data_IF_195857198902
#
_entry.id   IF_195857198902
#
_cell.length_a   1.000
_cell.length_b   1.000
_cell.length_c   1.000
_cell.angle_alpha   90.00
_cell.angle_beta   90.00
_cell.angle_gamma   90.00
#
_symmetry.space_group_name_H-M   'P 1'
#
loop_
_entity.id
_entity.type
_entity.pdbx_description
1 polymer ?
#
# COMPACT_ATOMS: atom_id res chain seq x y z
N UNK A 1 -24.77 -10.23 -3.89
CA UNK A 1 -24.03 -9.63 -2.28
C UNK A 1 -23.48 -9.11 -3.03
N UNK A 2 -23.01 -7.63 -2.13
CA UNK A 2 -21.80 -6.44 -2.33
C UNK A 2 -20.36 -7.57 -2.62
N UNK A 3 -19.27 -7.43 -2.85
CA UNK A 3 -18.50 -7.59 -2.55
C UNK A 3 -17.28 -7.50 -1.29
N UNK A 4 -18.02 -6.27 -0.40
CA UNK A 4 -17.38 -6.15 0.83
C UNK A 4 -18.60 -7.37 1.84
N UNK A 5 -19.82 -7.39 1.78
CA UNK A 5 -21.05 -8.43 2.13
C UNK A 5 -20.28 -10.02 1.90
N UNK A 6 -19.85 -10.45 1.21
CA UNK A 6 -19.42 -11.42 0.00
C UNK A 6 -18.31 -11.81 0.94
N UNK A 7 -16.83 -10.89 1.19
CA UNK A 7 -16.04 -10.94 2.48
C UNK A 7 -16.53 -11.33 4.18
N UNK A 8 -17.12 -10.64 3.97
CA UNK A 8 -17.52 -10.41 5.71
C UNK A 8 -18.23 -11.87 6.48
N UNK A 9 -19.11 -12.22 5.28
CA UNK A 9 -19.87 -13.82 5.58
C UNK A 9 -18.93 -14.75 5.49
N UNK A 10 -17.95 -14.75 4.71
CA UNK A 10 -16.67 -15.68 4.04
C UNK A 10 -15.83 -15.75 5.58
N UNK A 11 -15.66 -14.69 5.67
CA UNK A 11 -14.44 -14.60 7.17
C UNK A 11 -15.57 -14.83 8.36
N UNK A 12 -16.96 -14.82 8.49
CA UNK A 12 -17.46 -15.11 10.11
C UNK A 12 -17.86 -16.49 9.55
N UNK A 13 -17.55 -17.19 8.95
CA UNK A 13 -17.92 -18.60 8.29
C UNK A 13 -19.34 -19.02 8.41
N UNK A 14 -20.30 -18.16 7.30
CA UNK A 14 -21.45 -18.19 6.90
C UNK A 14 -21.43 -18.20 5.51
N UNK A 15 -22.46 -18.36 4.79
CA UNK A 15 -22.42 -19.20 3.57
C UNK A 15 -22.57 -17.66 2.40
N UNK A 16 -21.63 -17.23 1.67
CA UNK A 16 -21.54 -16.48 0.75
C UNK A 16 -22.27 -17.11 -0.77
N UNK A 17 -22.64 -15.78 -1.14
CA UNK A 17 -22.95 -16.45 -2.77
C UNK A 17 -22.23 -16.70 -3.55
N UNK A 18 -21.52 -16.49 -3.55
CA UNK A 18 -19.71 -17.64 -4.14
C UNK A 18 -18.24 -16.84 -3.24
N UNK A 19 -17.46 -17.99 -3.48
CA UNK A 19 -16.06 -18.14 -2.74
C UNK A 19 -15.64 -16.70 -3.72
N UNK A 20 -15.20 -15.59 -2.00
CA UNK A 20 -14.62 -14.50 -2.60
C UNK A 20 -13.19 -14.65 -3.35
N UNK A 21 -13.09 -13.63 -4.04
CA UNK A 21 -11.49 -13.84 -4.68
C UNK A 21 -11.04 -12.10 -4.67
N UNK A 22 -9.83 -12.46 -3.88
CA UNK A 22 -8.57 -11.46 -3.49
C UNK A 22 -7.35 -11.91 -4.00
N UNK A 23 -6.72 -12.06 -5.17
CA UNK A 23 -5.41 -12.52 -5.57
C UNK A 23 -4.42 -11.14 -4.87
N UNK A 24 -3.57 -11.67 -4.37
CA UNK A 24 -2.59 -10.76 -4.49
C UNK A 24 -2.01 -10.09 -5.40
N UNK A 25 -2.04 -9.12 -5.62
CA UNK A 25 -1.66 -7.74 -6.92
C UNK A 25 -0.51 -7.37 -6.74
N UNK A 26 -0.52 -7.01 -5.60
CA UNK A 26 0.57 -6.28 -4.78
C UNK A 26 0.52 -4.98 -5.50
N UNK A 27 1.72 -4.18 -5.68
CA UNK A 27 2.35 -2.78 -6.68
C UNK A 27 2.41 -2.81 -7.66
N UNK A 28 3.04 -4.43 -8.59
CA UNK A 28 3.12 -4.42 -9.91
C UNK A 28 2.25 -4.30 -11.20
N UNK A 29 0.74 -5.15 -10.76
CA UNK A 29 -0.22 -4.73 -11.48
C UNK A 29 -1.36 -3.49 -11.27
N UNK A 30 -1.50 -2.86 -9.66
CA UNK A 30 -1.59 -1.39 -9.64
C UNK A 30 -1.41 -0.61 -10.41
N UNK A 31 0.43 -0.43 -10.38
CA UNK A 31 1.37 0.22 -10.72
C UNK A 31 1.13 0.46 -12.52
N UNK A 32 0.97 -1.15 -12.96
CA UNK A 32 0.80 -1.17 -14.93
C UNK A 32 0.17 -0.94 -14.97
N UNK A 33 -1.14 -0.62 -14.53
CA UNK A 33 -2.59 -0.23 -14.78
C UNK A 33 -2.96 1.02 -14.65
N UNK A 34 -1.86 1.95 -13.64
CA UNK A 34 -2.17 3.66 -14.15
C UNK A 34 -1.05 3.96 -15.80
N UNK A 35 -0.64 2.94 -16.06
CA UNK A 35 0.18 3.51 -17.39
C UNK A 35 1.15 4.93 -17.12
N UNK A 36 1.73 4.80 -16.08
CA UNK A 36 2.98 5.50 -15.01
C UNK A 36 4.14 4.51 -14.67
N UNK A 37 5.30 4.73 -15.33
CA UNK A 37 6.57 3.99 -14.52
C UNK A 37 6.81 3.59 -13.59
N UNK A 38 6.43 2.77 -13.21
CA UNK A 38 6.79 1.98 -11.53
C UNK A 38 6.82 2.59 -10.13
N UNK A 39 8.22 3.64 -10.53
CA UNK A 39 8.68 4.78 -9.42
C UNK A 39 7.56 5.73 -9.28
N UNK A 40 7.27 6.47 -10.07
CA UNK A 40 6.16 7.31 -10.13
C UNK A 40 5.03 6.90 -8.61
N UNK A 41 4.12 5.92 -9.14
CA UNK A 41 3.58 5.37 -7.79
C UNK A 41 4.02 4.79 -6.97
N UNK A 42 5.24 4.18 -6.80
CA UNK A 42 5.98 3.35 -5.35
C UNK A 42 6.73 4.70 -4.89
N UNK A 43 7.63 6.04 -5.53
CA UNK A 43 8.38 6.65 -4.98
C UNK A 43 7.50 7.69 -4.52
N UNK A 44 6.99 8.81 -5.98
CA UNK A 44 6.87 10.18 -5.69
C UNK A 44 5.26 9.83 -5.37
N UNK A 45 4.64 8.68 -5.22
CA UNK A 45 2.89 8.62 -4.61
C UNK A 45 2.22 9.26 -6.07
N UNK A 46 2.48 8.98 -7.28
CA UNK A 46 1.90 9.73 -8.25
C UNK A 46 1.20 8.73 -8.98
N UNK A 47 -0.20 8.37 -8.97
CA UNK A 47 -1.19 8.01 -7.78
C UNK A 47 -0.70 7.42 -6.35
N UNK A 48 -1.05 8.09 -5.12
CA UNK A 48 -0.74 7.16 -4.16
C UNK A 48 -1.28 5.11 -4.17
N UNK A 49 -0.26 4.64 -4.34
CA UNK A 49 -0.95 3.16 -4.41
C UNK A 49 -1.92 2.45 -4.12
N UNK A 50 -2.37 2.72 -2.97
CA UNK A 50 -4.07 2.39 -2.49
C UNK A 50 -5.18 2.95 -3.06
N UNK A 51 -5.05 3.92 -4.32
CA UNK A 51 -5.65 4.43 -5.15
C UNK A 51 -6.35 3.54 -6.32
N UNK A 52 -4.49 3.66 -7.03
CA UNK A 52 -3.94 2.59 -7.81
C UNK A 52 -4.87 0.80 -7.47
N UNK A 53 -4.61 0.66 -6.09
CA UNK A 53 -4.74 -0.87 -6.01
C UNK A 53 -6.64 -0.81 -5.81
N UNK A 54 -7.38 -0.06 -5.75
CA UNK A 54 -8.83 0.85 -5.53
C UNK A 54 -9.54 0.36 -7.31
N UNK A 55 -8.36 1.06 -8.00
CA UNK A 55 -9.02 1.25 -9.41
C UNK A 55 -8.66 -0.23 -10.28
N UNK A 56 -7.39 -0.78 -9.80
CA UNK A 56 -7.29 -2.19 -10.22
C UNK A 56 -8.14 -3.08 -9.91
N UNK A 57 -9.25 -3.27 -8.57
CA UNK A 57 -9.94 -3.90 -7.76
C UNK A 57 -11.27 -3.69 -8.74
N UNK A 58 -11.54 -2.40 -8.71
CA UNK A 58 -12.75 -2.35 -10.04
C UNK A 58 -12.13 -3.19 -11.43
N UNK A 59 -11.12 -2.73 -11.92
CA UNK A 59 -11.16 -2.88 -13.68
C UNK A 59 -11.08 -4.56 -13.52
N UNK A 60 -10.68 -5.26 -11.98
CA UNK A 60 -11.17 -6.84 -12.65
C UNK A 60 -12.32 -7.57 -11.75
N UNK A 61 -12.95 -6.46 -11.31
CA UNK A 61 -14.46 -7.01 -10.87
C UNK A 61 -14.01 -7.86 -9.65
N UNK A 62 -12.96 -8.21 -9.05
CA UNK A 62 -12.78 -8.73 -7.67
C UNK A 62 -13.22 -8.50 -6.28
N UNK A 63 -12.59 -8.85 -4.79
CA UNK A 63 -13.38 -8.21 -4.00
C UNK A 63 -12.88 -7.65 -3.68
N UNK A 64 -11.65 -7.14 -3.77
CA UNK A 64 -10.60 -6.28 -2.87
C UNK A 64 -10.46 -7.01 -1.60
N UNK A 65 -9.08 -6.53 -1.05
CA UNK A 65 -8.28 -6.50 0.12
C UNK A 65 -7.21 -5.94 0.25
N UNK A 66 -8.05 -4.47 1.14
CA UNK A 66 -7.48 -3.38 1.40
C UNK A 66 -6.49 -3.24 2.74
N UNK A 67 -4.89 -3.28 2.42
CA UNK A 67 -4.03 -3.37 3.32
C UNK A 67 -3.41 -2.23 3.64
N UNK A 68 -3.65 -1.13 2.82
CA UNK A 68 -2.62 0.08 2.24
C UNK A 68 -3.14 1.46 3.62
N UNK A 69 -4.03 0.93 4.55
CA UNK A 69 -4.55 1.73 5.66
C UNK A 69 -3.80 1.82 7.00
N UNK A 70 -3.21 2.41 7.66
CA UNK A 70 -2.73 2.36 9.36
C UNK A 70 -3.47 2.21 10.22
N UNK A 71 -3.78 2.01 11.52
CA UNK A 71 -4.08 1.83 12.87
C UNK A 71 -3.92 3.52 13.20
N UNK A 72 -2.93 4.54 12.90
CA UNK A 72 -2.90 6.09 13.05
C UNK A 72 -1.99 6.08 14.66
N UNK A 73 -1.16 4.97 14.71
CA UNK A 73 -0.56 5.04 15.75
C UNK A 73 0.61 5.30 15.83
N UNK A 74 0.66 6.78 17.22
CA UNK A 74 1.48 7.76 17.61
C UNK A 74 2.85 7.30 17.96
N UNK A 75 4.26 7.06 17.16
CA UNK A 75 4.85 6.30 17.97
C UNK A 75 5.41 7.36 19.27
N UNK A 76 5.67 6.58 20.37
CA UNK A 76 6.35 7.54 21.51
C UNK A 76 7.79 8.24 21.52
N UNK A 77 7.65 9.26 20.43
CA UNK A 77 9.13 9.74 20.42
C UNK A 77 8.94 10.34 18.86
N UNK A 78 9.92 11.18 18.22
CA UNK A 78 10.03 11.87 17.21
C UNK A 78 10.30 10.83 16.48
N UNK A 79 10.08 10.65 15.33
CA UNK A 79 10.55 10.16 13.78
C UNK A 79 10.57 10.98 12.87
N UNK A 80 11.86 11.29 12.13
CA UNK A 80 12.65 11.96 11.24
C UNK A 80 12.61 11.29 10.01
N UNK A 81 12.41 10.75 8.92
CA UNK A 81 12.85 10.60 7.91
C UNK A 81 12.69 11.64 6.48
N UNK A 82 13.82 11.67 5.99
CA UNK A 82 13.66 12.57 4.94
C UNK A 82 15.23 11.87 3.73
N UNK A 83 15.02 11.74 2.35
CA UNK A 83 15.49 12.07 1.47
C UNK A 83 16.77 12.75 1.62
N UNK A 84 17.99 12.06 1.94
CA UNK A 84 19.19 13.54 1.80
C UNK A 84 20.03 12.94 0.16
N UNK A 85 19.92 12.40 -0.56
CA UNK A 85 20.04 12.39 -1.73
C UNK A 85 19.22 11.74 -2.92
N UNK A 86 19.23 11.48 -3.90
CA UNK A 86 18.87 11.33 -4.71
C UNK A 86 19.53 11.42 -6.36
N UNK A 87 19.77 9.98 -7.15
CA UNK A 87 20.36 10.10 -8.16
C UNK A 87 20.22 9.10 -9.26
N UNK A 88 19.65 9.56 -10.40
CA UNK A 88 19.18 8.45 -11.17
C UNK A 88 20.49 8.35 -12.32
N UNK A 89 20.67 7.05 -12.42
CA UNK A 89 21.30 6.47 -13.61
C UNK A 89 20.62 5.93 -14.53
N UNK A 90 21.50 5.33 -15.57
CA UNK A 90 20.75 4.77 -16.48
C UNK A 90 20.15 3.48 -16.39
N UNK A 91 20.82 2.57 -15.41
CA UNK A 91 20.45 1.40 -14.32
C UNK A 91 19.19 1.54 -13.88
N UNK A 92 19.58 2.65 -12.78
CA UNK A 92 18.95 2.21 -11.56
C UNK A 92 18.33 3.96 -10.72
N UNK A 93 18.02 4.08 -9.86
CA UNK A 93 17.69 5.02 -8.80
C UNK A 93 18.75 5.08 -7.80
N UNK A 94 19.45 5.43 -7.23
CA UNK A 94 20.19 5.38 -6.04
C UNK A 94 19.64 6.42 -5.21
N UNK A 95 18.91 5.88 -4.09
CA UNK A 95 18.38 6.61 -3.33
C UNK A 95 19.11 6.96 -1.49
N UNK A 96 18.97 7.80 -0.94
CA UNK A 96 19.85 7.52 0.28
C UNK A 96 18.84 8.60 1.04
N UNK A 97 18.74 7.71 2.18
CA UNK A 97 17.55 8.17 3.43
C UNK A 97 18.21 8.22 4.40
N UNK A 98 18.05 9.38 4.98
CA UNK A 98 18.55 10.06 6.58
C UNK A 98 17.39 10.07 7.47
N UNK A 99 17.10 8.38 8.57
CA UNK A 99 16.58 8.97 9.69
C UNK A 99 16.97 9.26 11.19
N UNK A 100 16.39 10.09 11.91
CA UNK A 100 16.61 10.00 13.36
C UNK A 100 15.27 9.57 13.90
N UNK A 101 15.55 8.99 14.71
CA UNK A 101 14.77 8.56 16.08
C UNK A 101 15.00 9.42 17.59
N UNK A 102 14.02 10.62 18.01
CA UNK A 102 14.61 10.60 19.02
C UNK A 102 13.84 10.79 20.31
N UNK A 103 13.79 11.37 21.30
CA UNK A 103 12.75 11.78 22.41
C UNK A 103 11.97 10.23 22.75
N UNK A 104 12.91 9.28 22.80
CA UNK A 104 12.34 7.76 23.17
C UNK A 104 12.38 8.06 24.56
N UNK A 105 11.31 7.77 25.32
CA UNK A 105 11.09 7.11 26.48
C UNK A 105 12.20 6.19 27.20
N UNK A 106 12.78 6.29 27.58
CA UNK A 106 13.50 5.36 28.37
C UNK A 106 13.10 4.98 29.54
N UNK A 107 13.34 3.43 29.37
CA UNK A 107 12.29 2.49 30.71
C UNK A 107 13.50 1.72 31.45
N UNK A 108 13.89 1.64 32.32
CA UNK A 108 14.74 1.20 33.10
C UNK A 108 13.86 -0.08 33.49
#
# INVERSE_FOLDING_TARGET
MTPRERMLVAMTGGKPDRVPATPDISNMVPCRLTGEPFWEVYYFRQPPLWQAYIEAVRYFGIDGWFTYGDMQYQYPGERYQAIEDMRKTEDRWVVTTRGLTDRLPWHS
#
